data_IF_724383620075
#
_entry.id   IF_724383620075
#
_cell.length_a   1.000
_cell.length_b   1.000
_cell.length_c   1.000
_cell.angle_alpha   90.00
_cell.angle_beta   90.00
_cell.angle_gamma   90.00
#
_symmetry.space_group_name_H-M   'P 1'
#
loop_
_entity.id
_entity.type
_entity.pdbx_description
1 polymer ?
#
# COMPACT_ATOMS: atom_id res chain seq x y z
N UNK A 1 12.48 11.69 -18.47
CA UNK A 1 11.29 12.33 -18.27
C UNK A 1 10.80 12.92 -17.22
N UNK A 2 10.14 11.95 -16.11
CA UNK A 2 9.16 12.09 -15.08
C UNK A 2 9.91 12.92 -14.06
N UNK A 3 11.20 12.08 -13.83
CA UNK A 3 12.24 12.31 -13.09
C UNK A 3 12.82 14.02 -13.52
N UNK A 4 12.38 14.60 -14.39
CA UNK A 4 13.35 15.88 -15.08
C UNK A 4 12.67 16.76 -15.22
N UNK A 5 11.26 16.61 -15.05
CA UNK A 5 10.26 17.29 -14.96
C UNK A 5 9.80 18.08 -12.88
N UNK A 6 9.83 16.89 -12.40
CA UNK A 6 10.07 17.02 -11.24
C UNK A 6 11.24 17.93 -10.64
N UNK A 7 12.21 17.75 -11.38
CA UNK A 7 13.33 18.28 -10.86
C UNK A 7 13.67 19.75 -11.47
N UNK A 8 12.68 20.42 -12.79
CA UNK A 8 12.52 21.32 -13.11
C UNK A 8 11.50 22.23 -12.29
N UNK A 9 10.75 21.43 -11.66
CA UNK A 9 9.38 22.11 -11.20
C UNK A 9 10.24 22.32 -9.35
N UNK A 10 10.88 21.79 -8.98
CA UNK A 10 11.93 22.62 -8.01
C UNK A 10 11.65 21.58 -6.44
N UNK A 11 10.93 20.38 -7.08
CA UNK A 11 10.42 19.19 -5.65
C UNK A 11 11.95 18.70 -5.31
N UNK A 12 11.90 18.81 -3.70
CA UNK A 12 13.11 17.85 -2.92
C UNK A 12 12.34 16.72 -2.66
N UNK A 13 11.29 16.04 -2.70
CA UNK A 13 10.47 14.68 -2.89
C UNK A 13 9.57 14.24 -4.14
N UNK A 14 10.04 12.77 -4.23
CA UNK A 14 9.13 12.31 -5.16
C UNK A 14 8.75 11.10 -4.61
N UNK A 15 6.91 10.88 -4.57
CA UNK A 15 6.20 9.72 -3.88
C UNK A 15 6.00 8.73 -5.06
N UNK A 16 6.36 7.71 -4.87
CA UNK A 16 6.15 6.51 -6.00
C UNK A 16 5.51 5.39 -4.70
N UNK A 17 4.78 4.55 -6.03
CA UNK A 17 4.82 2.73 -5.84
C UNK A 17 5.86 1.75 -6.33
N UNK A 18 5.95 0.80 -5.68
CA UNK A 18 6.59 -0.44 -5.90
C UNK A 18 5.58 -1.46 -6.17
N UNK A 19 5.44 -2.03 -7.69
CA UNK A 19 3.71 -2.61 -7.48
C UNK A 19 4.78 -4.46 -7.33
N UNK A 20 3.89 -4.70 -6.63
CA UNK A 20 4.08 -5.38 -5.62
C UNK A 20 4.26 -7.03 -6.93
N UNK A 21 3.35 -7.22 -7.85
CA UNK A 21 3.29 -7.89 -9.10
C UNK A 21 4.75 -7.93 -10.07
N UNK A 22 5.63 -6.47 -9.51
CA UNK A 22 6.42 -6.57 -10.33
C UNK A 22 8.00 -7.31 -9.49
N UNK A 23 7.95 -7.09 -8.33
CA UNK A 23 8.72 -7.86 -7.79
C UNK A 23 8.73 -9.31 -7.73
N UNK A 24 7.44 -9.74 -7.08
CA UNK A 24 6.98 -10.62 -7.34
C UNK A 24 5.83 -11.43 -8.09
N UNK A 25 6.30 -11.99 -9.18
CA UNK A 25 4.60 -12.11 -10.02
C UNK A 25 4.00 -12.90 -9.91
N UNK A 26 4.39 -13.76 -9.27
CA UNK A 26 2.97 -14.74 -8.20
C UNK A 26 2.47 -13.91 -7.02
N UNK A 27 2.70 -13.34 -6.52
CA UNK A 27 2.81 -12.73 -5.32
C UNK A 27 2.98 -13.64 -3.55
N UNK A 28 3.21 -14.73 -4.30
CA UNK A 28 3.81 -15.77 -2.75
C UNK A 28 5.51 -15.48 -2.19
N UNK A 29 5.88 -14.54 -3.49
CA UNK A 29 7.63 -14.34 -2.67
C UNK A 29 8.37 -15.73 -3.06
N UNK A 30 8.12 -17.04 -3.80
CA UNK A 30 9.17 -18.11 -3.99
C UNK A 30 10.66 -17.70 -4.82
N UNK A 31 10.09 -16.30 -5.97
CA UNK A 31 11.41 -16.04 -6.17
C UNK A 31 11.23 -14.78 -6.39
N UNK A 32 12.19 -13.43 -6.38
CA UNK A 32 12.39 -12.53 -6.62
C UNK A 32 12.31 -12.26 -8.44
N UNK A 33 11.82 -11.14 -8.74
CA UNK A 33 11.91 -10.93 -10.18
C UNK A 33 13.09 -10.02 -9.98
N UNK A 34 14.42 -10.05 -10.54
CA UNK A 34 15.89 -9.29 -10.22
C UNK A 34 15.31 -7.74 -11.07
N UNK A 35 14.88 -8.48 -12.33
CA UNK A 35 14.58 -6.91 -13.47
C UNK A 35 13.54 -6.19 -12.69
N UNK A 36 12.71 -6.04 -11.98
CA UNK A 36 11.77 -5.49 -11.19
C UNK A 36 12.59 -4.93 -10.44
N UNK A 37 13.34 -5.22 -9.11
CA UNK A 37 14.98 -4.95 -8.52
C UNK A 37 15.17 -3.94 -9.40
N UNK A 38 16.15 -4.25 -10.62
CA UNK A 38 16.54 -3.35 -10.65
C UNK A 38 16.36 -2.08 -11.87
N UNK A 39 14.71 -2.16 -11.81
CA UNK A 39 14.24 -0.54 -12.56
C UNK A 39 13.61 0.48 -11.49
N UNK A 40 13.44 -0.57 -10.35
CA UNK A 40 13.65 0.47 -9.26
C UNK A 40 14.45 0.80 -8.31
N UNK A 41 15.60 0.57 -8.81
CA UNK A 41 17.08 0.48 -8.61
C UNK A 41 17.27 2.12 -9.09
N UNK A 42 17.19 1.78 -10.15
CA UNK A 42 17.53 2.59 -11.28
C UNK A 42 16.84 3.83 -10.94
N UNK A 43 15.23 4.07 -11.03
CA UNK A 43 14.27 4.75 -10.63
C UNK A 43 14.74 5.80 -9.28
N UNK A 44 15.33 5.28 -8.01
CA UNK A 44 15.96 5.51 -6.80
C UNK A 44 17.22 6.38 -6.88
N UNK A 45 18.10 5.93 -7.93
CA UNK A 45 19.38 6.24 -8.36
C UNK A 45 19.26 7.49 -8.62
N UNK A 46 18.26 7.16 -9.93
CA UNK A 46 18.14 8.65 -11.07
C UNK A 46 17.65 9.76 -9.99
N UNK A 47 16.67 9.57 -8.77
CA UNK A 47 16.17 10.55 -8.38
C UNK A 47 17.25 11.11 -7.16
N UNK A 48 17.96 10.59 -6.39
CA UNK A 48 19.06 10.80 -5.81
C UNK A 48 20.44 11.40 -6.63
N UNK A 49 20.42 11.34 -7.75
CA UNK A 49 21.80 11.81 -8.36
C UNK A 49 20.60 13.26 -8.89
N UNK A 50 19.53 13.80 -8.74
CA UNK A 50 19.04 15.20 -8.88
C UNK A 50 18.67 15.53 -7.85
N UNK A 51 18.92 15.24 -6.44
CA UNK A 51 18.99 15.68 -5.42
C UNK A 51 17.53 15.62 -4.54
N UNK A 52 16.63 14.69 -5.16
CA UNK A 52 15.66 14.22 -5.03
C UNK A 52 14.98 13.36 -4.46
N UNK A 53 14.45 13.42 -2.72
CA UNK A 53 14.48 12.56 -2.03
C UNK A 53 13.03 11.00 -2.23
N UNK A 54 13.33 10.30 -2.40
CA UNK A 54 12.32 9.09 -2.81
C UNK A 54 11.34 8.84 -1.45
N UNK A 55 10.18 8.45 -1.30
CA UNK A 55 9.28 8.46 -0.50
C UNK A 55 8.48 7.33 -1.05
N UNK A 56 8.79 5.61 -0.84
CA UNK A 56 7.64 4.85 -1.53
C UNK A 56 6.71 4.39 -0.74
N UNK A 57 5.89 4.10 -1.33
CA UNK A 57 4.60 3.54 -1.39
C UNK A 57 5.06 1.97 -1.38
N UNK A 58 4.49 0.78 -0.42
CA UNK A 58 5.02 -0.65 -0.59
C UNK A 58 3.33 -1.11 -1.42
N UNK A 59 1.91 -0.66 -1.01
CA UNK A 59 0.75 -1.47 -1.69
C UNK A 59 -0.15 0.33 -1.75
N UNK A 60 -0.41 0.24 -3.24
CA UNK A 60 -1.06 1.13 -3.56
C UNK A 60 -2.73 0.41 -4.73
N UNK A 61 -2.93 -0.36 -4.16
CA UNK A 61 -4.27 -1.14 -4.76
C UNK A 61 -4.05 -1.67 -6.22
N UNK A 62 -2.42 -2.65 -5.87
CA UNK A 62 -1.96 -3.33 -6.72
C UNK A 62 -1.70 -4.69 -6.20
N UNK A 63 -2.82 -5.65 -5.61
CA UNK A 63 -2.54 -6.68 -5.30
C UNK A 63 -2.18 -7.66 -6.34
N UNK A 64 -1.22 -8.21 -6.44
CA UNK A 64 -1.02 -9.58 -7.44
C UNK A 64 -2.55 -10.11 -7.88
N UNK A 65 -2.60 -10.36 -8.63
CA UNK A 65 -4.01 -11.11 -8.84
C UNK A 65 -3.88 -12.81 -8.75
N UNK A 66 -2.98 -13.38 -8.99
CA UNK A 66 -2.81 -15.09 -8.06
C UNK A 66 -3.10 -14.77 -6.56
N UNK A 67 -2.48 -14.39 -5.65
CA UNK A 67 -2.98 -13.91 -4.42
C UNK A 67 -4.85 -14.04 -4.27
N UNK A 68 -5.26 -13.18 -4.77
CA UNK A 68 -6.87 -12.44 -4.89
C UNK A 68 -7.29 -14.56 -5.59
N UNK A 69 -6.81 -14.96 -6.75
CA UNK A 69 -7.64 -16.07 -7.20
C UNK A 69 -7.10 -17.59 -5.99
N UNK A 70 -6.12 -17.37 -5.37
CA UNK A 70 -5.40 -18.69 -5.00
C UNK A 70 -5.90 -18.81 -3.40
N UNK A 71 -5.81 -17.33 -2.58
CA UNK A 71 -6.38 -17.53 -0.59
C UNK A 71 -7.07 -16.51 -0.80
N UNK A 72 -7.71 -15.68 -1.89
CA UNK A 72 -9.26 -14.54 -1.68
C UNK A 72 -8.42 -13.59 -1.52
N UNK A 73 -7.10 -12.71 -1.53
CA UNK A 73 -6.45 -11.86 -1.24
C UNK A 73 -6.77 -11.03 -0.09
N UNK A 74 -7.01 -9.97 -0.10
CA UNK A 74 -7.07 -9.11 1.40
C UNK A 74 -8.48 -10.04 2.56
N UNK A 75 -9.12 -10.75 2.16
CA UNK A 75 -10.09 -11.78 2.52
C UNK A 75 -9.28 -12.37 3.88
N UNK A 76 -8.39 -13.06 2.96
CA UNK A 76 -7.15 -14.00 3.60
C UNK A 76 -6.32 -13.36 4.74
N UNK A 77 -6.20 -13.85 6.74
CA UNK A 77 -5.63 -13.98 7.43
C UNK A 77 -3.83 -14.12 6.71
N UNK A 78 -3.89 -14.93 5.91
CA UNK A 78 -2.35 -15.44 5.13
C UNK A 78 -1.69 -14.26 4.43
N UNK A 79 -2.40 -13.26 3.79
CA UNK A 79 -2.20 -12.33 3.08
C UNK A 79 -1.24 -11.67 3.92
N UNK A 80 -1.21 -11.17 5.37
CA UNK A 80 -0.40 -10.37 5.91
C UNK A 80 1.37 -10.84 5.80
N UNK A 81 1.30 -12.61 5.67
CA UNK A 81 2.98 -12.95 6.10
C UNK A 81 3.04 -12.58 4.56
N UNK A 82 2.75 -12.86 3.49
CA UNK A 82 2.74 -12.36 2.06
C UNK A 82 3.26 -11.49 2.14
N UNK A 83 2.36 -10.18 2.48
CA UNK A 83 2.86 -8.22 2.72
C UNK A 83 3.89 -8.27 3.33
N UNK A 84 4.34 -8.98 4.45
CA UNK A 84 4.73 -8.81 5.36
C UNK A 84 6.16 -9.57 4.73
N UNK A 85 6.47 -10.29 3.64
CA UNK A 85 7.62 -10.70 3.19
C UNK A 85 7.89 -9.71 2.02
N UNK A 86 6.95 -9.57 1.17
CA UNK A 86 7.41 -8.44 0.30
C UNK A 86 7.89 -7.08 0.45
N UNK A 87 7.35 -6.75 2.05
CA UNK A 87 8.09 -5.62 2.47
C UNK A 87 9.30 -5.67 2.81
N UNK A 88 9.64 -6.55 3.70
CA UNK A 88 10.79 -6.96 3.91
C UNK A 88 11.48 -7.54 3.03
N UNK A 89 11.49 -7.72 1.49
CA UNK A 89 12.29 -7.95 0.16
C UNK A 89 12.44 -6.12 -0.18
N UNK A 90 11.84 -5.67 0.15
CA UNK A 90 11.86 -4.13 -0.45
C UNK A 90 12.88 -3.25 0.21
N UNK A 91 12.34 -3.74 1.44
CA UNK A 91 13.16 -2.78 2.64
C UNK A 91 14.90 -3.30 2.22
N UNK A 92 15.14 -4.59 1.85
CA UNK A 92 16.57 -5.49 2.15
C UNK A 92 16.82 -5.01 1.00
N UNK A 93 16.45 -4.31 0.04
CA UNK A 93 16.68 -3.99 -1.41
C UNK A 93 17.17 -2.36 -1.36
N UNK A 94 15.94 -1.63 -1.01
CA UNK A 94 16.42 -0.37 -1.42
C UNK A 94 16.39 0.86 -0.21
N UNK A 95 16.25 0.24 0.90
CA UNK A 95 16.44 0.93 2.25
C UNK A 95 17.53 1.65 2.58
N UNK A 96 18.94 0.72 1.65
CA UNK A 96 20.41 1.73 2.10
C UNK A 96 19.79 3.35 1.37
N UNK A 97 19.20 3.31 0.47
CA UNK A 97 18.59 4.44 0.06
C UNK A 97 17.48 5.48 0.38
N UNK A 98 16.31 4.16 -0.05
CA UNK A 98 14.74 4.92 0.64
C UNK A 98 15.16 5.23 2.43
N UNK A 99 14.78 6.37 2.61
CA UNK A 99 14.07 6.73 3.99
C UNK A 99 12.85 7.37 4.73
N UNK A 100 12.12 7.03 3.74
CA UNK A 100 10.84 7.20 4.04
C UNK A 100 9.80 6.25 3.08
N UNK A 101 9.21 5.14 4.21
CA UNK A 101 8.53 3.93 4.06
C UNK A 101 6.83 4.41 4.14
N UNK A 102 6.09 4.36 3.04
CA UNK A 102 4.71 3.82 3.44
C UNK A 102 4.12 3.05 3.07
N UNK A 103 3.30 1.80 4.34
CA UNK A 103 2.90 0.50 4.02
C UNK A 103 2.01 0.75 2.99
N UNK A 104 0.40 1.36 3.37
CA UNK A 104 -0.59 1.27 2.64
C UNK A 104 -1.10 2.77 1.95
N UNK A 105 -1.16 2.99 0.78
CA UNK A 105 -2.19 4.15 0.30
C UNK A 105 -3.53 4.00 0.53
N UNK A 106 -4.33 4.87 1.70
CA UNK A 106 -5.21 4.74 1.55
C UNK A 106 -6.56 3.35 1.73
N UNK A 107 -6.40 2.48 3.23
CA UNK A 107 -6.68 1.47 3.22
C UNK A 107 -8.32 1.47 3.02
N UNK A 108 -9.16 2.70 3.09
CA UNK A 108 -10.14 2.12 3.38
C UNK A 108 -10.94 2.46 2.08
N UNK A 109 -10.04 2.60 0.74
CA UNK A 109 -10.69 2.73 -0.93
C UNK A 109 -10.32 1.28 -1.06
N UNK A 110 -9.22 0.40 -0.52
CA UNK A 110 -9.62 -1.06 -0.85
C UNK A 110 -10.33 -1.46 -0.05
N UNK A 111 -10.86 -1.59 1.24
CA UNK A 111 -11.56 -2.33 1.95
C UNK A 111 -13.09 -1.49 0.97
N UNK A 112 -13.21 -0.52 1.19
CA UNK A 112 -15.23 0.08 1.10
C UNK A 112 -15.26 0.00 -0.66
N UNK A 113 -14.33 0.22 -1.51
CA UNK A 113 -14.60 0.49 -2.79
C UNK A 113 -14.20 -1.23 -3.23
N UNK A 114 -13.49 -1.81 -2.67
CA UNK A 114 -12.97 -3.06 -3.23
C UNK A 114 -14.10 -4.32 -3.01
N UNK A 115 -14.28 -4.15 -1.62
CA UNK A 115 -15.47 -4.97 -1.18
C UNK A 115 -16.64 -4.49 -0.01
N UNK A 116 -16.60 -3.63 -0.58
CA UNK A 116 -18.38 -3.00 -0.12
C UNK A 116 -19.19 -2.53 -1.30
N UNK A 117 -19.02 -1.69 -1.88
CA UNK A 117 -19.66 -0.66 -3.05
C UNK A 117 -19.34 -1.59 -3.87
N UNK A 118 -18.07 -2.32 -4.46
CA UNK A 118 -17.29 -3.27 -5.30
C UNK A 118 -16.89 -2.32 -6.76
N UNK A 119 -16.65 -0.71 -6.45
CA UNK A 119 -16.63 0.11 -7.58
C UNK A 119 -15.13 0.05 -8.48
N UNK A 120 -14.13 -0.41 -6.99
CA UNK A 120 -12.51 -0.52 -7.63
C UNK A 120 -12.25 -2.45 -7.14
N UNK A 121 -11.33 -2.64 -7.77
CA UNK A 121 -10.85 -4.59 -7.52
C UNK A 121 -10.59 -4.50 -6.57
N UNK A 122 -10.93 -6.11 -6.10
CA UNK A 122 -11.59 -7.09 -6.80
C UNK A 122 -13.05 -6.61 -7.51
N UNK A 123 -13.56 -5.90 -7.13
CA UNK A 123 -15.31 -5.39 -7.39
C UNK A 123 -15.98 -6.21 -6.62
N UNK A 124 -16.15 -6.77 -5.30
CA UNK A 124 -16.85 -7.18 -4.58
C UNK A 124 -17.90 -6.62 -3.69
N UNK A 125 -19.52 -7.31 -3.75
CA UNK A 125 -20.05 -6.27 -3.08
C UNK A 125 -21.32 -7.23 -2.73
N UNK A 126 -22.42 -6.94 -2.29
CA UNK A 126 -23.41 -7.53 -2.04
C UNK A 126 -24.53 -7.87 -3.43
N UNK A 127 -24.18 -6.94 -4.07
CA UNK A 127 -25.08 -6.78 -5.20
C UNK A 127 -25.41 -7.50 -6.34
N UNK A 128 -25.52 -8.00 -6.83
CA UNK A 128 -25.29 -9.18 -7.73
C UNK A 128 -25.80 -9.29 -8.80
N UNK A 129 -25.97 -7.72 -9.21
CA UNK A 129 -25.98 -7.26 -10.50
C UNK A 129 -24.54 -6.93 -10.79
N UNK A 130 -23.65 -6.52 -9.73
CA UNK A 130 -22.46 -5.87 -10.07
C UNK A 130 -21.09 -7.09 -9.90
N UNK A 131 -21.86 -7.77 -8.71
CA UNK A 131 -20.46 -9.03 -8.22
C UNK A 131 -21.60 -10.23 -8.52
N UNK A 132 -20.74 -11.85 -8.70
CA UNK A 132 -21.30 -12.84 -8.22
C UNK A 132 -21.37 -13.11 -7.10
N UNK A 133 -20.23 -12.61 -5.97
CA UNK A 133 -20.15 -12.76 -4.70
C UNK A 133 -19.44 -11.59 -3.71
N UNK A 134 -19.78 -11.91 -2.53
CA UNK A 134 -19.45 -10.56 -1.88
C UNK A 134 -20.41 -10.34 -0.49
N UNK A 135 -20.23 -9.85 0.51
CA UNK A 135 -21.06 -9.02 1.88
C UNK A 135 -20.58 -8.12 2.06
N UNK A 136 -21.09 -6.73 1.28
CA UNK A 136 -20.53 -5.44 1.75
C UNK A 136 -20.82 -5.40 3.32
N UNK A 137 -21.30 -5.87 4.31
CA UNK A 137 -21.30 -5.67 5.81
C UNK A 137 -20.82 -6.30 6.61
N UNK A 138 -19.59 -7.43 5.91
CA UNK A 138 -18.42 -8.30 6.34
C UNK A 138 -17.01 -8.14 5.92
N UNK A 139 -17.40 -7.97 4.65
CA UNK A 139 -15.54 -8.08 4.04
C UNK A 139 -15.31 -6.94 3.77
N UNK A 140 -15.65 -5.83 3.93
CA UNK A 140 -14.59 -4.31 4.23
C UNK A 140 -13.83 -4.38 5.79
N UNK A 141 -14.63 -4.71 6.81
CA UNK A 141 -13.91 -4.92 7.99
C UNK A 141 -13.20 -5.80 7.94
N UNK A 142 -13.43 -6.84 6.99
CA UNK A 142 -12.10 -8.14 7.17
C UNK A 142 -10.49 -7.94 6.83
N UNK A 143 -10.70 -7.42 5.43
CA UNK A 143 -9.92 -6.60 4.48
C UNK A 143 -8.94 -5.23 5.64
N UNK A 144 -9.89 -4.31 6.03
CA UNK A 144 -9.26 -3.43 7.05
C UNK A 144 -8.78 -4.15 7.63
N UNK A 145 -8.60 -4.91 8.86
CA UNK A 145 -8.11 -5.68 9.65
C UNK A 145 -6.86 -6.08 9.16
N UNK A 146 -7.18 -7.40 8.04
CA UNK A 146 -5.86 -7.58 7.50
C UNK A 146 -5.13 -6.64 7.04
N UNK A 147 -4.83 -5.79 6.07
CA UNK A 147 -4.16 -4.49 5.90
C UNK A 147 -3.74 -3.86 7.34
N UNK A 148 -4.34 -3.47 8.41
CA UNK A 148 -3.84 -3.06 10.00
C UNK A 148 -2.59 -3.75 10.11
N UNK A 149 -2.99 -5.39 10.58
CA UNK A 149 -2.27 -6.32 10.23
C UNK A 149 -0.95 -6.85 9.84
N UNK A 150 -1.16 -6.60 8.25
CA UNK A 150 -0.35 -6.33 7.66
C UNK A 150 0.78 -5.23 7.53
N UNK A 151 -0.07 -4.31 8.25
CA UNK A 151 1.11 -2.74 8.59
C UNK A 151 1.70 -2.83 9.57
N UNK A 152 1.13 -3.95 11.18
CA UNK A 152 1.59 -3.46 12.53
C UNK A 152 2.82 -4.69 11.96
N UNK A 153 2.80 -5.72 11.33
CA UNK A 153 3.63 -6.87 10.77
C UNK A 153 4.78 -6.17 10.26
N UNK A 154 4.92 -5.27 8.80
CA UNK A 154 6.02 -4.79 8.68
C UNK A 154 6.28 -3.45 9.05
N UNK A 155 5.98 -2.73 10.11
CA UNK A 155 6.68 -1.66 10.62
C UNK A 155 7.36 -2.35 11.78
N UNK A 156 6.91 -3.82 11.96
CA UNK A 156 7.58 -4.00 13.47
C UNK A 156 8.83 -4.84 12.80
N UNK A 157 8.94 -5.46 11.79
CA UNK A 157 9.85 -5.64 10.91
C UNK A 157 10.86 -4.83 10.04
N UNK A 158 10.61 -3.61 9.99
CA UNK A 158 11.33 -2.77 9.80
C UNK A 158 12.05 -1.95 10.73
N UNK A 159 11.61 -1.85 12.13
CA UNK A 159 12.07 -1.66 13.32
C UNK A 159 12.88 -2.14 13.97
N UNK A 160 12.88 -3.65 14.08
CA UNK A 160 13.66 -4.25 14.41
C UNK A 160 14.63 -4.68 13.45
N UNK A 161 14.66 -4.71 12.33
CA UNK A 161 15.92 -5.56 11.46
C UNK A 161 16.54 -4.57 10.66
N UNK A 162 15.67 -2.76 10.41
CA UNK A 162 15.94 -2.10 9.37
C UNK A 162 16.28 -0.87 10.00
N UNK A 163 15.55 -0.42 10.76
CA UNK A 163 15.78 0.89 10.95
C UNK A 163 16.82 1.75 11.61
N UNK A 164 17.50 0.73 12.64
CA UNK A 164 18.80 1.26 13.13
C UNK A 164 19.76 1.32 12.25
N UNK A 165 19.46 0.65 11.32
CA UNK A 165 20.62 0.48 10.39
C UNK A 165 20.90 1.87 9.08
N UNK A 166 19.15 1.73 8.49
CA UNK A 166 18.62 2.67 7.32
C UNK A 166 18.56 3.98 8.10
N UNK A 167 18.55 4.21 9.09
CA UNK A 167 17.69 5.43 9.73
C UNK A 167 16.86 6.16 8.98
N UNK A 168 15.63 5.35 8.48
CA UNK A 168 14.47 6.02 7.77
C UNK A 168 13.28 5.74 8.90
N UNK A 169 12.03 6.20 8.23
CA UNK A 169 11.00 5.92 8.95
C UNK A 169 9.64 5.31 8.11
N UNK A 170 9.31 5.02 8.53
CA UNK A 170 8.08 3.64 7.79
C UNK A 170 6.04 4.52 8.96
N UNK A 171 5.41 4.81 7.84
CA UNK A 171 4.04 4.83 7.98
C UNK A 171 3.27 4.34 7.28
N UNK A 172 1.81 5.03 7.29
CA UNK A 172 0.89 4.72 6.77
C UNK A 172 0.02 6.03 6.02
N UNK A 173 -0.75 5.76 5.04
CA UNK A 173 -1.52 6.73 4.10
C UNK A 173 -2.36 6.58 4.46
N UNK A 174 -3.65 7.45 5.02
CA UNK A 174 -5.07 7.46 5.52
C UNK A 174 -5.43 8.61 4.61
N UNK A 175 -6.53 8.12 3.68
CA UNK A 175 -7.52 9.63 2.83
C UNK A 175 -8.41 10.14 3.89
N UNK A 176 -8.86 11.56 4.10
CA UNK A 176 -9.38 12.24 4.76
C UNK A 176 -10.32 13.18 4.69
N UNK A 177 -11.58 13.27 4.64
CA UNK A 177 -12.62 13.93 4.35
C UNK A 177 -12.44 14.56 5.72
N UNK A 178 -12.80 15.95 5.45
CA UNK A 178 -12.97 17.08 6.40
C UNK A 178 -14.85 17.27 6.62
N UNK A 179 -15.17 16.98 7.13
CA UNK A 179 -16.26 16.81 7.97
C UNK A 179 -17.07 18.25 9.00
N UNK A 180 -17.89 18.87 8.53
CA UNK A 180 -18.48 20.31 8.94
C UNK A 180 -20.06 19.58 9.19
N UNK A 181 -20.59 19.89 10.65
CA UNK A 181 -21.88 19.71 11.05
C UNK A 181 -22.87 19.85 10.56
N UNK A 182 -24.13 19.23 10.05
CA UNK A 182 -24.71 19.41 8.47
C UNK A 182 -26.01 20.36 9.38
N UNK A 183 -26.25 20.70 10.89
CA UNK A 183 -26.69 21.49 11.05
C UNK A 183 -25.88 22.36 12.54
N UNK A 184 -26.35 23.94 13.15
CA UNK A 184 -25.56 23.77 14.16
C UNK A 184 -26.68 23.17 16.00
N UNK A 185 -27.56 22.43 15.46
CA UNK A 185 -28.29 21.89 16.24
C UNK A 185 -27.34 20.98 17.13
N UNK A 186 -27.73 20.81 18.79
CA UNK A 186 -26.65 20.38 19.69
C UNK A 186 -26.57 18.97 19.17
N UNK A 187 -27.43 17.86 18.32
CA UNK A 187 -27.47 16.40 17.95
C UNK A 187 -26.58 16.35 16.88
N UNK A 188 -26.23 17.43 16.35
CA UNK A 188 -25.11 17.11 15.01
C UNK A 188 -23.28 17.55 15.88
N UNK A 189 -23.69 17.82 17.27
CA UNK A 189 -22.35 18.80 17.41
C UNK A 189 -21.38 17.28 18.14
N UNK A 190 -21.76 16.04 18.47
CA UNK A 190 -21.35 14.95 18.68
C UNK A 190 -20.40 13.52 17.75
N UNK A 191 -20.94 14.40 16.88
CA UNK A 191 -20.81 12.76 15.42
C UNK A 191 -19.21 13.09 14.84
N UNK A 192 -18.15 13.49 15.79
CA UNK A 192 -16.69 13.52 15.51
C UNK A 192 -15.91 12.77 16.17
#
# INVERSE_FOLDING_TARGET
EDVDLIAKLGFNVYRFSISWSRIFPDGFGAEVNQEGIAYYNNLIDVLLEKGIQPSVTLYHWDLPQKLHETIGGWLSREIVNYFTHYAETCFSAFGDRVKQWITFNEPLQTAVNGYGTGTFAPGRCSDRSVSPAGDSLTEPYLVAHNELLAHAASVDVYRKKFQGKQGGVIGITVDAEGAEPFTLSTSTRYSL
#
